data_IF_859428410669
#
_entry.id   IF_859428410669
#
_cell.length_a   1.000
_cell.length_b   1.000
_cell.length_c   1.000
_cell.angle_alpha   90.00
_cell.angle_beta   90.00
_cell.angle_gamma   90.00
#
_symmetry.space_group_name_H-M   'P 1'
#
loop_
_entity.id
_entity.type
_entity.pdbx_description
1 polymer ?
#
# COMPACT_ATOMS: atom_id res chain seq x y z
N UNK A 1 6.84 -11.98 -6.78
CA UNK A 1 6.49 -10.82 -6.25
C UNK A 1 6.95 -9.03 -7.34
N UNK A 2 7.89 -9.86 -7.66
CA UNK A 2 8.70 -8.58 -8.67
C UNK A 2 8.20 -8.28 -9.98
N UNK A 3 7.30 -9.14 -10.34
CA UNK A 3 6.68 -8.63 -11.78
C UNK A 3 5.16 -8.99 -11.45
N UNK A 4 5.00 -8.79 -9.95
CA UNK A 4 2.99 -8.58 -9.96
C UNK A 4 2.61 -7.48 -9.81
N UNK A 5 1.50 -6.93 -10.90
CA UNK A 5 1.30 -5.66 -10.37
C UNK A 5 -0.17 -5.38 -9.51
N UNK A 6 -0.27 -4.89 -8.22
CA UNK A 6 -1.12 -4.58 -7.57
C UNK A 6 -2.26 -3.41 -8.57
N UNK A 7 -3.46 -3.82 -8.40
CA UNK A 7 -4.50 -3.22 -9.40
C UNK A 7 -5.54 -3.01 -8.13
N UNK A 8 -6.60 -2.02 -7.92
CA UNK A 8 -7.60 -1.60 -6.92
C UNK A 8 -8.83 -2.63 -7.35
N UNK A 9 -9.33 -3.14 -6.71
CA UNK A 9 -10.60 -3.83 -6.30
C UNK A 9 -11.45 -3.03 -6.81
N UNK A 10 -11.55 -1.81 -6.59
CA UNK A 10 -12.52 -0.67 -6.83
C UNK A 10 -12.85 -0.07 -8.12
N UNK A 11 -13.06 -0.11 -9.11
CA UNK A 11 -13.02 0.93 -10.36
C UNK A 11 -12.78 1.93 -10.33
N UNK A 12 -13.25 2.78 -9.38
CA UNK A 12 -13.67 4.09 -9.22
C UNK A 12 -13.28 4.98 -7.74
N UNK A 13 -12.38 5.10 -7.15
CA UNK A 13 -11.39 6.28 -6.67
C UNK A 13 -10.19 5.27 -5.57
N UNK A 14 -9.32 6.59 -5.24
CA UNK A 14 -8.98 6.24 -3.86
C UNK A 14 -9.35 5.31 -2.77
N UNK A 15 -8.69 4.88 -2.47
CA UNK A 15 -9.02 3.69 -1.07
C UNK A 15 -9.46 4.75 -0.20
N UNK A 16 -10.78 5.22 -0.35
CA UNK A 16 -11.57 5.72 1.37
C UNK A 16 -10.97 5.06 2.52
N UNK A 17 -10.17 5.80 3.04
CA UNK A 17 -9.29 5.66 4.60
C UNK A 17 -10.23 5.73 5.47
N UNK A 18 -11.04 6.74 5.49
CA UNK A 18 -11.93 6.79 6.79
C UNK A 18 -12.74 6.33 6.68
N UNK A 19 -13.52 5.15 5.77
CA UNK A 19 -14.10 3.95 6.12
C UNK A 19 -13.53 2.39 6.17
N UNK A 20 -12.15 2.50 5.30
CA UNK A 20 -11.33 1.47 5.21
C UNK A 20 -11.26 1.11 6.83
N UNK A 21 -10.30 2.05 7.41
CA UNK A 21 -9.84 2.04 8.94
C UNK A 21 -11.11 1.61 9.83
N UNK A 22 -12.20 2.28 9.43
CA UNK A 22 -13.69 1.42 10.26
C UNK A 22 -13.88 -0.05 10.14
N UNK A 23 -13.82 -0.36 9.41
CA UNK A 23 -13.97 -1.93 8.94
C UNK A 23 -12.91 -2.90 9.53
N UNK A 24 -11.78 -2.14 9.75
CA UNK A 24 -10.46 -2.91 10.62
C UNK A 24 -10.63 -3.47 12.05
N UNK A 25 -10.82 -4.44 12.50
CA UNK A 25 -10.65 -4.98 13.50
C UNK A 25 -9.60 -4.60 14.64
N UNK A 26 -10.14 -4.66 15.75
CA UNK A 26 -8.60 -4.07 16.81
C UNK A 26 -6.76 -4.38 16.50
N UNK A 27 -7.28 -6.14 16.10
CA UNK A 27 -5.73 -6.36 15.60
C UNK A 27 -5.69 -6.45 14.27
N UNK A 28 -6.36 -5.99 13.18
CA UNK A 28 -5.85 -5.54 12.45
C UNK A 28 -5.64 -4.22 12.35
N UNK A 29 -6.01 -3.14 13.40
CA UNK A 29 -5.54 -1.91 13.31
C UNK A 29 -4.13 -1.71 13.93
N UNK A 30 -4.20 -2.56 14.95
CA UNK A 30 -2.20 -2.56 15.73
C UNK A 30 -1.55 -3.14 14.46
N UNK A 31 -1.93 -4.10 13.76
CA UNK A 31 -1.26 -4.80 12.51
C UNK A 31 -0.74 -3.47 11.59
N UNK A 32 -1.73 -2.52 11.10
CA UNK A 32 -1.37 -1.67 10.09
C UNK A 32 -0.85 -0.64 10.86
N UNK A 33 -0.95 -0.22 12.57
CA UNK A 33 -0.27 1.12 13.05
C UNK A 33 1.19 0.20 12.86
N UNK A 34 1.52 -1.23 13.09
CA UNK A 34 2.79 -1.54 13.39
C UNK A 34 3.38 -1.62 12.04
N UNK A 35 2.88 -1.88 11.03
CA UNK A 35 3.68 -1.81 9.58
C UNK A 35 4.35 -0.62 9.48
N UNK A 36 3.06 0.57 9.64
CA UNK A 36 3.24 1.71 9.56
C UNK A 36 4.09 2.72 10.57
N UNK A 37 4.39 1.77 12.05
CA UNK A 37 4.95 2.26 13.09
C UNK A 37 6.67 2.28 12.70
N UNK A 38 6.90 1.28 11.81
CA UNK A 38 8.55 1.21 11.47
C UNK A 38 8.83 2.44 10.46
N UNK A 39 8.09 2.81 10.33
CA UNK A 39 8.15 5.16 9.81
C UNK A 39 7.79 5.54 10.78
N UNK A 40 9.27 6.20 11.31
CA UNK A 40 9.01 7.76 12.16
C UNK A 40 8.73 8.55 11.81
N UNK A 41 8.99 9.06 10.27
CA UNK A 41 8.76 10.25 10.14
C UNK A 41 7.25 10.71 9.27
N UNK A 42 6.41 9.93 8.67
CA UNK A 42 5.37 10.40 7.75
C UNK A 42 4.16 8.91 7.34
N UNK A 43 3.28 8.80 8.92
CA UNK A 43 2.31 7.62 8.74
C UNK A 43 1.42 7.66 7.49
N UNK A 44 0.47 9.00 7.68
CA UNK A 44 -0.25 9.45 6.51
C UNK A 44 0.15 9.73 5.39
N UNK A 45 1.25 10.10 4.80
CA UNK A 45 1.37 10.99 3.22
C UNK A 45 2.29 9.92 3.08
N UNK A 46 2.92 9.10 3.17
CA UNK A 46 3.60 7.70 2.84
C UNK A 46 2.47 6.59 2.10
N UNK A 47 1.59 6.62 3.58
CA UNK A 47 0.02 5.37 3.28
C UNK A 47 -0.55 6.29 1.69
N UNK A 48 -0.79 7.80 1.66
CA UNK A 48 -1.35 7.86 0.59
C UNK A 48 -0.51 7.62 -0.48
N UNK A 49 0.99 8.08 -0.87
CA UNK A 49 1.55 7.96 -1.85
C UNK A 49 1.43 6.71 -1.91
N UNK A 50 1.51 5.54 -1.60
CA UNK A 50 1.58 4.00 -1.63
C UNK A 50 0.46 3.57 -2.69
N UNK A 51 -0.54 4.65 -1.92
CA UNK A 51 -1.75 3.95 -2.81
C UNK A 51 -2.15 4.68 -4.02
N UNK A 52 -1.88 6.22 -4.16
CA UNK A 52 -2.13 6.89 -5.39
C UNK A 52 -0.97 6.05 -6.59
N UNK A 53 0.53 5.30 -6.21
CA UNK A 53 0.88 4.70 -7.08
C UNK A 53 0.28 3.25 -7.48
N UNK A 54 -0.65 2.62 -6.60
CA UNK A 54 -1.36 1.45 -7.81
C UNK A 54 -2.30 1.76 -8.42
N UNK A 55 -1.56 1.93 -9.09
CA UNK A 55 -2.28 2.59 -10.85
C UNK A 55 -3.09 1.55 -11.69
N UNK A 56 -2.53 0.43 -11.32
CA UNK A 56 -2.15 -1.11 -12.07
C UNK A 56 -1.18 -1.00 -12.96
N UNK A 57 -0.53 -0.24 -12.97
CA UNK A 57 1.04 -0.17 -14.33
C UNK A 57 2.35 -0.59 -12.65
N UNK A 58 2.71 -0.25 -12.27
CA UNK A 58 3.47 -0.17 -11.45
C UNK A 58 3.55 -1.81 -10.74
N UNK A 59 4.66 -2.21 -10.31
CA UNK A 59 5.29 -3.87 -9.61
C UNK A 59 5.18 -3.07 -8.61
N UNK A 60 5.15 -4.18 -7.83
CA UNK A 60 5.29 -3.70 -6.18
C UNK A 60 6.85 -2.84 -6.33
N UNK A 61 7.63 -3.50 -6.72
CA UNK A 61 9.43 -2.79 -6.64
C UNK A 61 9.07 -1.51 -7.09
N UNK A 62 8.37 -1.25 -8.81
CA UNK A 62 8.21 0.52 -9.28
C UNK A 62 7.84 1.30 -8.02
N UNK A 63 6.62 1.06 -7.40
CA UNK A 63 5.92 1.62 -6.20
C UNK A 63 7.10 1.64 -5.29
N UNK A 64 7.68 0.70 -4.52
CA UNK A 64 8.79 1.12 -3.61
C UNK A 64 9.96 2.41 -4.61
N UNK A 65 10.13 2.11 -5.46
CA UNK A 65 11.24 2.96 -5.94
C UNK A 65 10.44 4.22 -5.95
N UNK A 66 9.40 4.55 -6.75
CA UNK A 66 8.51 5.90 -6.92
C UNK A 66 8.78 6.40 -5.49
N UNK A 67 8.37 5.78 -4.65
CA UNK A 67 8.05 6.39 -2.71
C UNK A 67 9.57 6.74 -2.51
N UNK A 68 10.72 6.40 -2.48
CA UNK A 68 11.83 6.39 -2.35
C UNK A 68 12.33 7.87 -3.19
N UNK A 69 12.02 7.65 -4.21
CA UNK A 69 12.27 9.22 -5.32
C UNK A 69 11.65 10.18 -4.70
N UNK A 70 10.33 10.16 -3.95
CA UNK A 70 9.69 11.47 -3.66
C UNK A 70 9.72 11.67 -2.16
N UNK A 71 10.34 10.91 -1.40
CA UNK A 71 10.34 10.61 0.32
C UNK A 71 12.08 10.42 0.66
N UNK A 72 13.02 10.29 0.37
CA UNK A 72 14.03 9.65 0.30
C UNK A 72 14.15 8.62 1.32
N UNK A 73 13.94 7.88 1.85
CA UNK A 73 13.33 6.99 2.38
C UNK A 73 13.33 5.54 1.75
N UNK A 74 14.23 4.60 2.15
CA UNK A 74 14.25 3.42 1.50
C UNK A 74 13.14 2.13 2.23
N UNK A 75 11.94 2.21 1.89
CA UNK A 75 10.86 1.43 2.24
C UNK A 75 10.47 0.72 1.72
N UNK A 76 11.14 -0.07 0.89
CA UNK A 76 10.83 -1.33 0.10
C UNK A 76 10.03 -2.71 1.26
N UNK A 77 10.18 -3.01 2.50
CA UNK A 77 9.21 -3.70 3.01
C UNK A 77 8.22 -4.09 3.08
N UNK A 78 7.76 -2.00 3.53
CA UNK A 78 6.41 -1.87 4.04
C UNK A 78 5.71 -1.81 2.84
N UNK A 79 6.08 -1.05 1.17
CA UNK A 79 5.51 -1.44 0.60
C UNK A 79 5.02 -2.89 0.76
N UNK A 80 5.59 -3.19 0.68
CA UNK A 80 5.12 -5.20 0.67
C UNK A 80 4.50 -5.34 1.12
N UNK A 81 4.50 -5.03 2.95
CA UNK A 81 4.01 -5.62 3.63
C UNK A 81 2.56 -4.71 3.88
N UNK A 82 2.14 -3.53 3.09
CA UNK A 82 1.13 -2.75 3.11
C UNK A 82 0.49 -3.45 1.95
N UNK A 83 1.00 -3.47 0.88
CA UNK A 83 0.12 -4.03 -0.32
C UNK A 83 -0.55 -5.36 0.10
N UNK A 84 0.34 -6.39 0.63
CA UNK A 84 -0.24 -7.64 1.23
C UNK A 84 -1.09 -7.15 2.10
N UNK A 85 -1.23 -6.36 3.02
CA UNK A 85 -2.14 -5.77 3.50
C UNK A 85 -3.54 -5.75 3.26
N UNK A 86 -3.16 -4.90 2.24
CA UNK A 86 -4.63 -4.43 1.43
C UNK A 86 -5.22 -5.47 0.07
N UNK A 87 -4.01 -6.73 0.19
CA UNK A 87 -4.52 -7.54 -0.99
C UNK A 87 -5.55 -8.58 0.09
N UNK A 88 -5.07 -8.84 1.40
CA UNK A 88 -5.75 -9.60 2.47
C UNK A 88 -7.07 -8.87 2.87
N UNK A 89 -7.23 -7.61 2.82
CA UNK A 89 -8.72 -7.47 2.94
C UNK A 89 -9.37 -6.79 1.72
N UNK A 90 -9.07 -7.39 0.48
CA UNK A 90 -9.77 -7.34 -0.72
C UNK A 90 -9.70 -5.96 -1.11
N UNK A 91 -8.94 -5.08 -1.04
CA UNK A 91 -9.01 -3.48 -2.00
C UNK A 91 -7.98 -3.92 -2.98
N UNK A 92 -6.86 -4.21 -2.94
CA UNK A 92 -6.31 -4.66 -4.34
C UNK A 92 -6.08 -6.06 -4.25
N UNK A 93 -5.59 -6.39 -5.77
CA UNK A 93 -5.21 -8.01 -6.51
C UNK A 93 -3.84 -7.97 -7.04
N UNK A 94 -3.31 -9.20 -6.85
CA UNK A 94 -2.15 -8.87 -8.01
C UNK A 94 -2.35 -9.44 -8.99
N UNK A 95 -2.02 -8.57 -10.05
CA UNK A 95 -2.02 -9.01 -12.07
C UNK A 95 -0.77 -9.59 -11.98
N UNK A 96 -0.26 -10.70 -12.73
CA UNK A 96 1.09 -10.85 -13.45
C UNK A 96 1.11 -9.45 -14.47
N UNK A 97 2.44 -9.05 -14.54
CA UNK A 97 2.79 -8.29 -15.68
C UNK A 97 3.16 -9.22 -16.79
N UNK A 98 2.38 -9.08 -17.84
CA UNK A 98 2.40 -9.51 -19.27
C UNK A 98 3.72 -8.97 -20.10
#
# INVERSE_FOLDING_TARGET
>A
MAELIPVRVCERGPIDKDYFYSQLTHREEEELRSILSEFSVARNPVFTLIDFWIDGRNTALRIAENVYAETGYRLHEVVLKLLRFLEEHGLIEFRKSE
#
